data_IF_048207243126
#
_entry.id   IF_048207243126
#
_cell.length_a   1.000
_cell.length_b   1.000
_cell.length_c   1.000
_cell.angle_alpha   90.00
_cell.angle_beta   90.00
_cell.angle_gamma   90.00
#
_symmetry.space_group_name_H-M   'P 1'
#
loop_
_entity.id
_entity.type
_entity.pdbx_description
1 polymer ?
#
# COMPACT_ATOMS: atom_id res chain seq x y z
N UNK A 1 12.34 14.00 5.36
CA UNK A 1 11.85 12.77 5.10
C UNK A 1 10.99 12.73 6.23
N UNK A 2 9.43 12.86 6.46
CA UNK A 2 8.63 12.53 7.81
C UNK A 2 9.21 10.68 8.06
N UNK A 3 9.59 10.16 8.66
CA UNK A 3 10.16 9.32 8.99
C UNK A 3 8.26 8.17 9.85
N UNK A 4 7.96 7.71 8.38
CA UNK A 4 7.10 6.70 8.53
C UNK A 4 7.11 5.61 9.74
N UNK A 5 5.94 5.55 10.47
CA UNK A 5 5.42 4.45 11.51
C UNK A 5 5.32 3.43 10.62
N UNK A 6 6.52 2.41 10.64
CA UNK A 6 6.35 1.20 9.67
C UNK A 6 5.51 0.06 10.71
N UNK A 7 5.49 0.21 12.16
CA UNK A 7 4.99 -0.56 13.23
C UNK A 7 3.15 -0.46 13.27
N UNK A 8 2.71 0.72 12.89
CA UNK A 8 1.49 0.81 12.74
C UNK A 8 0.89 -0.23 11.55
N UNK A 9 1.50 0.38 9.82
CA UNK A 9 1.45 -0.52 8.94
C UNK A 9 1.37 -1.95 9.22
N UNK A 10 2.48 -2.26 9.91
CA UNK A 10 2.59 -4.22 10.21
C UNK A 10 1.38 -4.81 11.10
N UNK A 11 1.13 -3.86 11.73
CA UNK A 11 0.07 -4.26 12.79
C UNK A 11 -1.20 -4.09 12.41
N UNK A 12 -1.45 -3.84 10.91
CA UNK A 12 -2.83 -4.23 10.39
C UNK A 12 -3.29 -5.39 10.25
N UNK A 13 -4.71 -5.69 10.47
CA UNK A 13 -5.26 -7.10 10.29
C UNK A 13 -4.64 -7.81 9.08
N UNK A 14 -5.00 -6.92 7.73
CA UNK A 14 -4.65 -7.26 6.13
C UNK A 14 -3.29 -7.53 6.38
N UNK A 15 -2.41 -6.93 6.45
CA UNK A 15 -1.07 -6.86 6.86
C UNK A 15 -0.11 -7.64 7.20
N UNK A 16 -0.09 -7.42 8.84
CA UNK A 16 0.49 -8.56 9.66
C UNK A 16 2.03 -8.86 9.62
N UNK A 17 2.15 -8.62 8.69
CA UNK A 17 3.98 -9.17 8.33
C UNK A 17 5.03 -7.98 7.63
N UNK A 18 6.48 -7.74 8.14
CA UNK A 18 7.00 -6.61 7.50
C UNK A 18 7.08 -7.08 6.16
N UNK A 19 6.91 -8.70 5.74
CA UNK A 19 6.94 -8.96 4.18
C UNK A 19 5.75 -8.87 3.09
N UNK A 20 4.52 -8.67 3.93
CA UNK A 20 3.11 -8.76 2.96
C UNK A 20 3.59 -6.93 3.13
N UNK A 21 3.89 -6.30 4.22
CA UNK A 21 3.55 -4.74 3.72
C UNK A 21 4.63 -4.27 2.77
N UNK A 22 5.78 -4.93 2.61
CA UNK A 22 6.87 -4.72 1.17
C UNK A 22 6.07 -5.06 -0.25
N UNK A 23 5.54 -6.22 0.01
CA UNK A 23 4.72 -6.59 -0.96
C UNK A 23 3.81 -5.72 -1.52
N UNK A 24 2.72 -5.33 -0.95
CA UNK A 24 1.54 -4.65 -0.99
C UNK A 24 1.63 -3.51 -1.20
N UNK A 25 2.79 -2.60 -0.30
CA UNK A 25 3.55 -1.30 -0.81
C UNK A 25 4.23 -1.44 -2.20
N UNK A 26 4.91 -2.49 -2.91
CA UNK A 26 5.65 -2.61 -3.79
C UNK A 26 4.10 -2.76 -5.37
N UNK A 27 3.00 -3.53 -5.10
CA UNK A 27 2.20 -3.80 -6.00
C UNK A 27 1.31 -2.07 -6.02
N UNK A 28 0.57 -1.47 -4.91
CA UNK A 28 0.57 -0.04 -5.01
C UNK A 28 1.23 1.06 -5.56
N UNK A 29 2.65 0.58 -5.29
CA UNK A 29 3.60 1.45 -5.70
C UNK A 29 3.58 1.45 -7.33
N UNK A 30 3.78 0.29 -7.93
CA UNK A 30 3.29 -0.18 -9.47
C UNK A 30 2.15 0.35 -9.86
N UNK A 31 0.83 0.43 -9.41
CA UNK A 31 -0.45 0.80 -9.68
C UNK A 31 -0.30 2.76 -9.99
N UNK A 32 0.57 3.20 -9.16
CA UNK A 32 0.44 4.71 -9.11
C UNK A 32 1.93 4.58 -10.32
N UNK A 33 2.83 4.30 -10.31
CA UNK A 33 3.39 4.39 -12.01
C UNK A 33 3.06 3.94 -12.63
N UNK A 34 1.91 2.76 -13.17
CA UNK A 34 1.79 2.48 -14.22
C UNK A 34 0.20 3.61 -14.86
N UNK A 35 -0.03 4.11 -13.99
CA UNK A 35 -1.31 5.08 -14.03
C UNK A 35 -2.49 4.67 -14.93
N UNK A 36 -2.47 3.08 -15.01
CA UNK A 36 -3.30 2.63 -15.82
C UNK A 36 -5.27 3.35 -15.56
N UNK A 37 -6.05 3.23 -16.68
CA UNK A 37 -7.50 3.58 -16.65
C UNK A 37 -8.24 3.04 -15.53
N UNK A 38 -8.60 4.16 -14.60
CA UNK A 38 -9.96 3.22 -13.91
C UNK A 38 -8.48 3.29 -12.23
N UNK A 39 -7.34 3.41 -12.41
CA UNK A 39 -6.56 3.69 -11.24
C UNK A 39 -6.95 4.51 -9.90
N UNK A 40 -6.99 4.19 -8.60
CA UNK A 40 -7.09 4.75 -7.71
C UNK A 40 -6.16 5.82 -7.73
N UNK A 41 -6.34 7.46 -8.13
CA UNK A 41 -5.10 8.76 -7.60
C UNK A 41 -4.32 7.89 -6.23
N UNK A 42 -3.29 8.69 -5.78
CA UNK A 42 -2.88 8.94 -4.19
C UNK A 42 -3.72 9.62 -3.42
N UNK A 43 -3.80 8.97 -2.42
CA UNK A 43 -4.76 8.89 -1.64
C UNK A 43 -4.25 9.84 -0.24
N UNK A 44 -2.70 10.27 -0.26
CA UNK A 44 -1.77 11.09 1.16
C UNK A 44 -1.66 12.81 -0.31
N UNK A 45 -1.58 13.02 0.51
CA UNK A 45 -0.90 14.66 0.20
C UNK A 45 0.92 14.56 0.00
N UNK A 46 1.58 15.06 -0.62
CA UNK A 46 2.90 15.28 -1.08
C UNK A 46 3.61 14.63 -1.82
N UNK A 47 4.48 15.97 -2.43
CA UNK A 47 5.69 14.73 -3.49
C UNK A 47 6.80 14.03 -2.75
N UNK A 48 5.82 12.83 -2.69
CA UNK A 48 7.09 11.40 -2.79
C UNK A 48 7.23 10.48 -3.97
N UNK A 49 8.09 9.77 -4.03
CA UNK A 49 7.67 8.58 -4.73
C UNK A 49 6.59 7.75 -4.39
N UNK A 50 6.49 7.04 -5.40
CA UNK A 50 5.09 6.27 -5.31
C UNK A 50 5.53 5.31 -4.12
N UNK A 51 6.61 4.51 -3.49
CA UNK A 51 6.62 3.96 -2.86
C UNK A 51 6.45 4.41 -1.26
N UNK A 52 6.92 5.88 -1.18
CA UNK A 52 6.89 6.67 -0.04
C UNK A 52 5.33 6.70 -0.04
N UNK A 53 4.31 7.37 -0.97
CA UNK A 53 2.88 7.56 -0.78
C UNK A 53 2.28 6.18 -0.79
N UNK A 54 2.60 4.87 -1.08
CA UNK A 54 1.92 3.27 -1.14
C UNK A 54 1.76 3.20 0.32
N UNK A 55 3.17 3.34 0.82
CA UNK A 55 3.67 3.08 2.38
C UNK A 55 2.82 3.86 3.54
N UNK A 56 2.88 5.15 3.05
CA UNK A 56 1.83 6.24 3.58
C UNK A 56 -0.01 5.82 3.88
N UNK A 57 -0.29 5.87 2.37
CA UNK A 57 -1.58 4.91 2.24
C UNK A 57 -2.20 4.14 3.41
N UNK A 58 -1.53 3.18 3.06
CA UNK A 58 -1.10 1.91 4.24
C UNK A 58 -1.06 2.26 5.72
N UNK A 59 -0.09 2.53 5.88
CA UNK A 59 -0.03 3.31 7.71
C UNK A 59 -0.51 4.02 8.03
N UNK A 60 -1.94 5.02 6.96
CA UNK A 60 -2.90 6.13 7.24
C UNK A 60 -3.92 4.93 7.22
N UNK A 61 -4.15 3.95 6.63
CA UNK A 61 -5.18 2.96 6.58
C UNK A 61 -6.20 3.75 5.45
N UNK A 62 -5.53 4.50 4.64
CA UNK A 62 -6.47 4.64 2.95
C UNK A 62 -6.48 4.19 1.97
N UNK A 63 -5.97 3.17 2.41
CA UNK A 63 -6.33 1.69 0.95
C UNK A 63 -6.25 0.20 2.31
N UNK A 64 -7.60 -0.60 1.82
CA UNK A 64 -7.33 -1.81 1.97
C UNK A 64 -6.77 -3.05 1.20
N UNK A 65 -5.86 -3.66 1.61
CA UNK A 65 -5.32 -4.65 0.87
C UNK A 65 -6.98 -6.35 0.88
N UNK A 66 -7.32 -6.92 -0.07
CA UNK A 66 -8.26 -8.10 0.25
C UNK A 66 -7.69 -9.15 -0.80
N UNK A 67 -7.39 -10.43 0.04
CA UNK A 67 -6.83 -11.31 -0.85
C UNK A 67 -7.44 -12.25 -1.85
N UNK A 68 -7.91 -12.03 -2.98
CA UNK A 68 -8.60 -13.03 -3.80
C UNK A 68 -8.28 -14.70 -3.14
N UNK A 69 -9.23 -14.86 -2.99
CA UNK A 69 -9.15 -16.58 -2.08
C UNK A 69 -9.25 -17.43 -3.12
N UNK A 70 -8.16 -17.97 -3.83
CA UNK A 70 -7.82 -18.79 -4.52
C UNK A 70 -8.70 -19.83 -4.80
N UNK A 71 -9.82 -20.17 -6.00
CA UNK A 71 -10.69 -20.71 -6.04
C UNK A 71 -10.26 -21.94 -6.11
N UNK A 72 -9.95 -23.43 -5.32
CA UNK A 72 -9.62 -24.40 -5.73
C UNK A 72 -10.64 -24.93 -6.67
N UNK A 73 -9.64 -25.31 -7.78
CA UNK A 73 -10.79 -25.92 -8.89
C UNK A 73 -10.30 -27.50 -8.82
#
# INVERSE_FOLDING_TARGET
>A
MAFLNIEKGVNREDVKSRFKLSLVASQRARELYENKEGTVPPQVEGYYKNVTIALAEIIENKITFEEEQEQDE
#
